data_IF_226974205260
#
_entry.id   IF_226974205260
#
_cell.length_a   1.000
_cell.length_b   1.000
_cell.length_c   1.000
_cell.angle_alpha   90.00
_cell.angle_beta   90.00
_cell.angle_gamma   90.00
#
_symmetry.space_group_name_H-M   'P 1'
#
loop_
_entity.id
_entity.type
_entity.pdbx_description
1 polymer ?
#
# COMPACT_ATOMS: atom_id res chain seq x y z
N UNK A 1 33.07 7.06 -17.22
CA UNK A 1 32.94 6.63 -15.79
C UNK A 1 31.77 7.86 -15.43
N UNK A 2 30.38 7.58 -15.77
CA UNK A 2 29.41 8.23 -15.34
C UNK A 2 29.00 8.33 -13.82
N UNK A 3 29.40 9.30 -12.91
CA UNK A 3 29.03 9.68 -11.95
C UNK A 3 27.48 9.73 -12.48
N UNK A 4 26.92 8.64 -11.29
CA UNK A 4 25.75 8.82 -10.81
C UNK A 4 25.55 9.66 -9.87
N UNK A 5 24.52 10.81 -9.76
CA UNK A 5 24.09 11.84 -8.75
C UNK A 5 23.23 11.24 -8.61
N UNK A 6 23.14 10.89 -7.14
CA UNK A 6 21.87 10.76 -5.98
C UNK A 6 21.86 12.34 -5.30
N UNK A 7 20.78 12.65 -6.01
CA UNK A 7 20.54 13.82 -5.02
C UNK A 7 19.46 14.15 -4.21
N UNK A 8 19.57 13.91 -2.51
CA UNK A 8 18.11 14.24 -1.74
C UNK A 8 17.70 15.07 -1.90
N UNK A 9 16.08 14.72 -1.13
CA UNK A 9 14.87 15.63 -1.42
C UNK A 9 14.99 16.10 0.27
N UNK A 10 15.39 17.46 0.35
CA UNK A 10 14.95 17.80 2.14
C UNK A 10 14.08 18.87 1.34
N UNK A 11 12.79 18.81 1.50
CA UNK A 11 11.66 19.80 1.49
C UNK A 11 11.84 21.09 2.28
N UNK A 12 12.64 21.70 1.57
CA UNK A 12 12.76 23.34 2.65
C UNK A 12 12.38 24.08 1.41
N UNK A 13 11.22 24.97 1.76
CA UNK A 13 10.78 25.97 1.48
C UNK A 13 11.51 27.22 2.08
N UNK A 14 12.67 27.69 1.62
CA UNK A 14 13.24 28.79 2.57
C UNK A 14 13.19 29.98 1.85
N UNK A 15 12.17 30.94 2.38
CA UNK A 15 12.06 32.67 2.56
C UNK A 15 13.33 33.34 1.96
N UNK A 16 13.49 34.19 0.97
CA UNK A 16 14.09 34.70 0.26
C UNK A 16 15.45 35.41 0.95
N UNK A 17 16.39 35.01 0.14
CA UNK A 17 17.96 35.96 -0.25
C UNK A 17 18.70 35.10 -1.15
N UNK A 18 19.14 35.80 -2.60
CA UNK A 18 19.88 35.45 -3.30
C UNK A 18 20.89 34.30 -3.28
N UNK A 19 20.50 33.35 -4.10
CA UNK A 19 21.53 32.08 -4.84
C UNK A 19 20.46 31.66 -6.03
N UNK A 20 21.62 31.67 -7.11
CA UNK A 20 20.63 31.14 -8.41
C UNK A 20 19.96 29.83 -7.98
N UNK A 21 18.49 30.02 -8.31
CA UNK A 21 17.91 28.72 -7.96
C UNK A 21 18.35 27.74 -8.91
N UNK A 22 18.97 26.65 -9.07
CA UNK A 22 19.13 25.30 -9.62
C UNK A 22 17.91 24.74 -9.74
N UNK A 23 17.34 24.96 -10.73
CA UNK A 23 15.99 24.09 -11.20
C UNK A 23 16.49 22.67 -10.56
N UNK A 24 15.39 22.19 -9.25
CA UNK A 24 16.09 21.32 -8.86
C UNK A 24 14.78 20.20 -9.64
N UNK A 25 15.51 19.42 -10.52
CA UNK A 25 14.87 18.50 -11.47
C UNK A 25 14.08 17.29 -10.76
N UNK A 26 12.99 17.16 -10.51
CA UNK A 26 12.43 16.21 -9.57
C UNK A 26 13.01 14.61 -10.20
N UNK A 27 13.49 14.12 -9.50
CA UNK A 27 13.44 12.52 -9.70
C UNK A 27 12.58 11.43 -8.93
N UNK A 28 12.32 10.32 -10.00
CA UNK A 28 11.45 10.07 -9.39
C UNK A 28 12.01 9.16 -8.38
N UNK A 29 11.28 8.99 -7.22
CA UNK A 29 11.31 8.33 -5.85
C UNK A 29 11.16 7.15 -5.29
N UNK A 30 11.61 5.94 -5.38
CA UNK A 30 10.90 4.74 -4.77
C UNK A 30 10.07 4.90 -3.53
N UNK A 31 9.51 4.76 -3.27
CA UNK A 31 8.80 4.44 -2.23
C UNK A 31 7.23 3.70 -2.55
N UNK A 32 7.20 2.06 -1.69
CA UNK A 32 6.71 1.14 -1.38
C UNK A 32 6.44 0.51 -0.09
N UNK A 33 5.66 1.20 0.31
CA UNK A 33 5.26 0.65 1.94
C UNK A 33 4.15 -0.51 1.65
N UNK A 34 4.11 -1.63 2.47
CA UNK A 34 3.10 -2.42 2.61
C UNK A 34 2.58 -2.74 4.26
N UNK A 35 1.54 -2.57 4.47
CA UNK A 35 0.89 -2.49 5.84
C UNK A 35 -0.36 -3.42 5.45
N UNK A 36 -0.90 -3.88 6.80
CA UNK A 36 -2.17 -4.36 7.16
C UNK A 36 -2.94 -3.59 8.16
N UNK A 37 -4.27 -3.14 7.58
CA UNK A 37 -5.92 -2.83 8.42
C UNK A 37 -5.91 -3.80 9.18
N UNK A 38 -6.14 -3.56 10.59
CA UNK A 38 -6.55 -4.86 11.68
C UNK A 38 -7.20 -3.71 12.52
N UNK A 39 -8.71 -4.80 13.06
CA UNK A 39 -9.28 -4.39 13.65
C UNK A 39 -8.64 -4.42 15.37
N UNK A 40 -8.10 -5.51 15.61
CA UNK A 40 -7.16 -5.38 17.06
C UNK A 40 -6.20 -4.26 16.97
N UNK A 41 -5.57 -3.47 16.08
CA UNK A 41 -5.01 -2.08 16.03
C UNK A 41 -5.85 -0.99 16.13
N UNK A 42 -7.64 -1.40 16.53
CA UNK A 42 -8.24 0.12 16.49
C UNK A 42 -8.72 0.48 15.12
N UNK A 43 -8.23 -0.19 13.81
CA UNK A 43 -8.39 0.45 12.25
C UNK A 43 -9.36 -0.45 11.98
N UNK A 44 -10.27 0.13 10.63
CA UNK A 44 -11.20 0.08 10.36
C UNK A 44 -11.18 0.16 8.46
N UNK A 45 -11.03 -1.11 7.59
CA UNK A 45 -11.48 -0.81 6.70
C UNK A 45 -12.02 0.06 5.94
N UNK A 46 -13.60 0.07 6.15
CA UNK A 46 -14.26 1.60 6.09
C UNK A 46 -13.71 2.43 6.31
N UNK A 47 -13.21 2.69 7.24
CA UNK A 47 -12.62 3.93 7.60
C UNK A 47 -12.06 4.63 6.45
N UNK A 48 -10.91 3.39 6.67
CA UNK A 48 -9.26 3.52 5.48
C UNK A 48 -10.16 3.90 3.80
N UNK A 49 -10.65 3.32 3.46
CA UNK A 49 -11.45 3.69 2.15
C UNK A 49 -12.14 4.33 1.97
N UNK A 50 -12.79 5.18 2.83
CA UNK A 50 -13.55 6.22 3.07
C UNK A 50 -12.41 7.28 3.00
N UNK A 51 -11.21 7.52 4.00
CA UNK A 51 -10.13 8.38 4.11
C UNK A 51 -9.63 8.14 2.46
N UNK A 52 -9.36 7.30 1.75
CA UNK A 52 -8.47 7.87 0.59
C UNK A 52 -9.19 8.12 -0.50
N UNK A 53 -10.10 7.60 -0.46
CA UNK A 53 -11.63 7.92 -1.91
C UNK A 53 -11.73 9.57 -1.37
N UNK A 54 -11.89 10.15 -0.25
CA UNK A 54 -12.76 11.28 -0.36
C UNK A 54 -14.05 11.07 -0.01
N UNK A 55 -14.41 9.74 0.38
CA UNK A 55 -15.98 9.73 0.42
C UNK A 55 -16.62 9.59 1.92
N UNK A 56 -17.87 9.51 2.22
CA UNK A 56 -18.76 9.65 3.37
C UNK A 56 -19.13 7.94 3.08
N UNK A 57 -18.63 7.17 4.46
CA UNK A 57 -19.04 6.05 4.39
C UNK A 57 -19.23 6.02 5.26
N UNK A 58 -20.68 4.90 5.82
CA UNK A 58 -21.15 4.58 7.14
C UNK A 58 -20.40 2.63 7.36
N UNK A 59 -19.74 3.03 8.37
CA UNK A 59 -19.48 1.43 8.78
C UNK A 59 -20.29 0.64 9.36
N UNK A 60 -21.02 -0.47 8.79
CA UNK A 60 -22.33 -0.93 9.54
C UNK A 60 -21.84 -2.07 10.75
N UNK A 61 -21.16 -2.17 10.85
CA UNK A 61 -20.00 -3.28 11.67
C UNK A 61 -20.32 -2.71 13.50
N UNK A 62 -19.79 -1.28 13.15
CA UNK A 62 -20.14 -0.44 14.52
C UNK A 62 -21.29 0.98 14.39
N UNK A 63 -21.59 1.44 13.45
CA UNK A 63 -22.48 2.30 13.30
C UNK A 63 -21.60 3.80 12.83
N UNK A 64 -20.44 3.71 12.95
CA UNK A 64 -19.59 5.10 13.13
C UNK A 64 -19.32 5.28 11.11
N UNK A 65 -20.33 6.81 11.14
CA UNK A 65 -20.30 7.20 9.82
C UNK A 65 -18.80 8.00 9.55
N UNK A 66 -17.99 7.71 8.69
CA UNK A 66 -16.69 8.60 8.52
C UNK A 66 -16.98 9.44 7.33
N UNK A 67 -16.66 10.69 7.42
CA UNK A 67 -17.32 11.78 6.51
C UNK A 67 -15.17 12.61 6.24
N UNK A 68 -15.14 12.23 5.04
CA UNK A 68 -13.99 12.76 4.44
C UNK A 68 -13.90 13.83 2.88
N UNK A 69 -15.49 13.80 2.66
CA UNK A 69 -15.67 14.63 1.55
C UNK A 69 -14.83 16.18 1.47
N UNK A 70 -14.47 16.91 2.48
CA UNK A 70 -13.91 18.12 2.62
C UNK A 70 -12.32 17.58 2.67
N UNK A 71 -11.33 16.55 2.08
CA UNK A 71 -10.40 15.88 1.71
C UNK A 71 -9.81 16.26 0.37
N UNK A 72 -8.89 17.09 0.13
CA UNK A 72 -8.23 17.63 -1.10
C UNK A 72 -7.10 16.68 -1.58
N UNK A 73 -6.54 16.74 -2.81
CA UNK A 73 -6.02 16.33 -3.20
C UNK A 73 -6.17 14.94 -3.72
N UNK A 74 -7.36 13.92 -3.70
CA UNK A 74 -7.85 12.72 -4.19
C UNK A 74 -8.26 13.28 -5.65
N UNK A 75 -7.46 13.02 -6.99
CA UNK A 75 -7.53 12.70 -7.65
C UNK A 75 -7.63 11.78 -9.01
N UNK A 76 -7.62 10.75 -8.37
CA UNK A 76 -8.12 9.40 -8.98
C UNK A 76 -8.90 8.23 -7.96
N UNK A 77 -9.66 7.86 -8.38
CA UNK A 77 -10.62 6.48 -7.38
C UNK A 77 -10.77 5.33 -8.42
N UNK A 78 -10.27 3.88 -8.05
CA UNK A 78 -11.03 2.99 -9.18
C UNK A 78 -11.07 1.54 -8.18
N UNK A 79 -12.08 1.33 -8.61
CA UNK A 79 -12.29 -0.31 -7.86
C UNK A 79 -12.15 -0.97 -8.55
N UNK A 80 -10.98 -2.32 -8.76
CA UNK A 80 -11.15 -3.57 -10.34
C UNK A 80 -11.25 -4.69 -9.31
N UNK A 81 -12.06 -5.70 -10.07
CA UNK A 81 -12.52 -6.67 -9.25
C UNK A 81 -12.11 -8.05 -10.42
N UNK A 82 -11.91 -9.38 -9.74
CA UNK A 82 -11.80 -10.26 -10.34
C UNK A 82 -12.80 -10.88 -11.22
N UNK A 83 -13.04 -11.27 -11.97
CA UNK A 83 -14.14 -11.94 -12.71
C UNK A 83 -15.62 -12.29 -12.45
N UNK A 84 -15.35 -13.33 -11.29
CA UNK A 84 -15.91 -13.93 -10.37
C UNK A 84 -16.96 -13.00 -9.03
N UNK A 85 -16.08 -12.02 -9.44
CA UNK A 85 -16.83 -10.86 -7.44
C UNK A 85 -17.95 -10.57 -8.04
N UNK A 86 -18.94 -10.14 -7.12
CA UNK A 86 -20.28 -9.87 -7.22
C UNK A 86 -20.03 -8.51 -8.13
N UNK A 87 -20.99 -7.77 -8.89
CA UNK A 87 -20.94 -6.26 -9.72
C UNK A 87 -21.48 -5.39 -8.04
N UNK A 88 -21.73 -5.27 -7.40
CA UNK A 88 -22.01 -4.89 -6.34
C UNK A 88 -21.00 -4.25 -5.81
N UNK A 89 -19.97 -5.15 -5.62
CA UNK A 89 -18.13 -4.67 -4.73
C UNK A 89 -17.75 -3.84 -5.88
N UNK A 90 -18.47 -3.17 -7.19
CA UNK A 90 -17.86 -1.83 -7.40
C UNK A 90 -18.19 -0.68 -6.53
N UNK A 91 -19.47 -0.66 -5.86
CA UNK A 91 -19.62 -0.12 -4.86
C UNK A 91 -18.67 0.02 -3.71
N UNK A 92 -18.00 0.98 -3.22
CA UNK A 92 -16.74 1.28 -2.14
C UNK A 92 -17.44 0.53 -1.01
N UNK A 93 -18.62 1.34 -0.52
CA UNK A 93 -19.13 1.47 0.92
C UNK A 93 -19.57 0.00 0.87
N UNK A 94 -20.18 -1.61 -0.09
CA UNK A 94 -20.64 -2.06 -0.27
C UNK A 94 -19.71 -2.82 -0.03
N UNK A 95 -18.55 -2.87 -0.82
CA UNK A 95 -17.37 -3.99 -1.04
C UNK A 95 -16.53 -3.36 0.64
N UNK A 96 -16.36 -2.47 1.27
CA UNK A 96 -15.50 -2.79 2.70
C UNK A 96 -16.82 -3.20 3.55
N UNK A 97 -17.83 -2.76 3.81
CA UNK A 97 -18.60 -3.06 4.50
C UNK A 97 -19.25 -4.66 4.53
N UNK A 98 -19.12 -5.50 3.50
CA UNK A 98 -19.02 -6.95 3.39
C UNK A 98 -18.16 -7.36 4.05
N UNK A 99 -16.28 -6.35 3.73
CA UNK A 99 -15.24 -7.24 4.61
C UNK A 99 -15.81 -7.07 6.25
N UNK A 100 -16.30 -6.15 6.87
CA UNK A 100 -16.00 -5.75 7.84
C UNK A 100 -17.08 -6.74 8.58
N UNK A 101 -18.37 -6.82 7.89
CA UNK A 101 -19.16 -7.79 8.39
C UNK A 101 -18.78 -9.74 8.62
N UNK A 102 -17.78 -9.68 7.49
CA UNK A 102 -17.36 -10.97 7.20
C UNK A 102 -16.30 -11.36 8.21
N UNK A 103 -15.55 -10.44 8.56
CA UNK A 103 -14.05 -10.68 9.39
C UNK A 103 -14.14 -10.55 10.89
N UNK A 104 -15.45 -11.16 11.46
CA UNK A 104 -15.89 -11.32 13.03
C UNK A 104 -15.08 -11.54 14.28
N UNK A 105 -13.68 -11.58 13.85
CA UNK A 105 -12.59 -11.88 14.61
C UNK A 105 -12.11 -10.25 15.64
N UNK A 106 -11.87 -10.40 16.38
CA UNK A 106 -11.66 -8.88 17.11
C UNK A 106 -10.11 -8.30 16.90
N UNK A 107 -9.39 -9.47 16.19
CA UNK A 107 -7.98 -9.29 15.99
C UNK A 107 -7.93 -9.62 14.35
N UNK A 108 -9.03 -9.52 13.45
CA UNK A 108 -9.38 -10.07 12.06
C UNK A 108 -8.37 -8.90 11.21
N UNK A 109 -7.30 -8.91 10.70
CA UNK A 109 -7.03 -8.41 9.48
C UNK A 109 -8.14 -8.36 8.19
N UNK A 110 -8.50 -6.59 8.06
CA UNK A 110 -9.55 -6.59 7.39
C UNK A 110 -8.84 -5.80 6.19
N UNK A 111 -7.77 -5.38 5.67
CA UNK A 111 -7.09 -5.16 4.36
C UNK A 111 -5.69 -5.05 4.34
N UNK A 112 -5.29 -5.34 3.24
CA UNK A 112 -3.43 -5.41 3.25
C UNK A 112 -3.81 -3.46 2.25
N UNK A 113 -2.89 -2.93 2.78
CA UNK A 113 -2.79 -1.09 1.71
C UNK A 113 -1.04 -1.48 1.78
N UNK A 114 -1.24 -1.05 0.13
CA UNK A 114 0.40 -0.48 -0.39
C UNK A 114 0.01 1.04 -0.24
N UNK A 115 1.36 2.03 0.18
CA UNK A 115 0.86 3.11 -0.31
C UNK A 115 2.75 3.33 -1.30
N UNK A 116 2.67 3.64 -2.63
CA UNK A 116 3.84 3.30 -3.19
C UNK A 116 3.25 5.65 -3.62
N UNK A 117 4.82 5.59 -4.19
CA UNK A 117 5.29 6.84 -4.67
C UNK A 117 4.85 6.52 -6.28
N UNK A 118 4.19 7.60 -7.05
CA UNK A 118 4.46 7.68 -8.10
C UNK A 118 5.55 8.95 -9.28
N UNK A 119 5.92 8.16 -10.05
CA UNK A 119 6.95 8.89 -10.57
C UNK A 119 6.17 10.62 -11.39
N UNK A 120 7.05 11.33 -10.97
CA UNK A 120 6.65 12.86 -11.24
C UNK A 120 6.63 13.12 -12.82
N UNK A 121 7.70 12.46 -13.55
CA UNK A 121 7.63 12.60 -15.11
C UNK A 121 6.53 12.16 -15.78
N UNK A 122 5.71 11.22 -15.65
CA UNK A 122 4.71 10.42 -16.25
C UNK A 122 3.42 11.50 -16.23
N UNK A 123 2.96 11.87 -16.76
CA UNK A 123 1.21 12.40 -16.71
C UNK A 123 0.28 11.61 -16.16
N UNK A 124 -0.73 12.45 -15.69
CA UNK A 124 -1.96 11.97 -14.93
C UNK A 124 -1.87 10.36 -15.49
N UNK A 125 -3.05 10.38 -16.54
CA UNK A 125 -3.27 9.16 -17.50
C UNK A 125 -2.31 7.64 -17.34
N UNK A 126 -1.23 8.33 -17.50
CA UNK A 126 -0.24 7.18 -17.33
C UNK A 126 0.53 6.84 -16.12
N UNK A 127 0.04 7.77 -15.07
CA UNK A 127 0.24 7.41 -13.57
C UNK A 127 -1.26 6.43 -13.17
N UNK A 128 -2.39 6.60 -13.78
CA UNK A 128 -3.45 6.17 -13.28
C UNK A 128 -3.50 4.47 -14.43
N UNK A 129 -2.92 4.53 -15.62
CA UNK A 129 -2.58 3.39 -16.64
C UNK A 129 -1.20 2.07 -15.69
N UNK A 130 -0.65 3.23 -15.18
CA UNK A 130 0.45 2.31 -14.60
C UNK A 130 0.18 1.39 -13.16
N UNK A 131 -0.80 2.02 -12.21
CA UNK A 131 -1.81 2.00 -10.92
C UNK A 131 -2.37 0.55 -11.58
N UNK A 132 -3.25 1.00 -12.83
CA UNK A 132 -4.04 -0.10 -13.03
C UNK A 132 -3.22 -1.37 -13.44
N UNK A 133 -2.95 -1.34 -14.01
CA UNK A 133 -1.91 -1.98 -14.44
C UNK A 133 -1.29 -3.41 -13.61
N UNK A 134 -0.54 -2.18 -12.51
CA UNK A 134 0.08 -3.02 -11.19
C UNK A 134 -1.00 -4.17 -10.37
N UNK A 135 -2.00 -3.46 -10.26
CA UNK A 135 -2.85 -3.64 -9.23
C UNK A 135 -3.91 -4.90 -10.00
N UNK A 136 -4.14 -4.81 -11.41
CA UNK A 136 -4.40 -5.90 -12.51
C UNK A 136 -3.81 -7.34 -12.23
N UNK A 137 -2.40 -7.20 -12.39
CA UNK A 137 -1.37 -8.06 -12.87
C UNK A 137 -1.03 -8.70 -11.49
N UNK A 138 -1.10 -7.96 -10.01
CA UNK A 138 -0.19 -8.34 -9.21
C UNK A 138 -1.28 -9.07 -8.27
N UNK A 139 -2.52 -8.60 -8.41
CA UNK A 139 -3.47 -8.79 -7.17
C UNK A 139 -4.98 -9.47 -7.77
N UNK A 140 -5.64 -8.59 -8.24
CA UNK A 140 -6.74 -9.12 -9.20
C UNK A 140 -6.54 -10.44 -10.11
N UNK A 141 -5.65 -10.26 -11.02
CA UNK A 141 -4.85 -11.71 -11.22
C UNK A 141 -4.88 -13.02 -10.21
N UNK A 142 -4.58 -13.07 -9.16
CA UNK A 142 -4.73 -13.79 -7.84
C UNK A 142 -6.07 -13.65 -7.27
N UNK A 143 -6.87 -13.32 -7.59
CA UNK A 143 -8.52 -12.68 -7.18
C UNK A 143 -8.83 -12.04 -5.88
N UNK A 144 -7.69 -11.16 -5.67
CA UNK A 144 -8.11 -10.49 -4.88
C UNK A 144 -8.74 -9.03 -5.49
N UNK A 145 -10.03 -8.13 -4.63
CA UNK A 145 -10.58 -6.97 -4.75
C UNK A 145 -9.64 -5.98 -4.73
N UNK A 146 -9.31 -4.97 -5.67
CA UNK A 146 -8.78 -3.64 -5.16
C UNK A 146 -9.12 -2.62 -5.43
N UNK A 147 -8.93 -1.63 -4.26
CA UNK A 147 -9.81 -0.55 -4.27
C UNK A 147 -8.29 0.68 -4.54
N UNK A 148 -7.84 1.49 -5.23
CA UNK A 148 -7.04 2.38 -5.54
C UNK A 148 -7.29 3.75 -5.94
N UNK A 149 -6.45 4.47 -4.73
CA UNK A 149 -6.74 6.21 -5.08
C UNK A 149 -5.61 6.80 -5.22
N UNK A 150 -5.25 8.02 -5.82
CA UNK A 150 -4.16 8.34 -6.07
C UNK A 150 -4.38 9.81 -5.65
N UNK A 151 -3.44 9.98 -5.03
CA UNK A 151 -3.31 11.62 -4.31
C UNK A 151 -2.06 12.70 -4.72
N UNK A 152 -2.83 13.29 -4.89
CA UNK A 152 -1.48 14.86 -5.54
C UNK A 152 -2.31 16.13 -5.23
N UNK A 153 -1.40 16.71 -4.51
CA UNK A 153 -1.92 17.86 -3.90
C UNK A 153 -1.00 19.16 -4.19
N UNK A 154 -0.30 18.95 -5.48
CA UNK A 154 0.51 20.03 -6.28
C UNK A 154 1.98 20.21 -5.59
N UNK A 155 2.24 19.52 -4.45
CA UNK A 155 3.44 19.20 -3.75
C UNK A 155 4.68 18.67 -4.41
N UNK A 156 4.74 17.81 -5.41
CA UNK A 156 6.08 17.23 -6.44
C UNK A 156 5.61 15.90 -5.49
N UNK A 157 4.52 15.15 -4.71
CA UNK A 157 4.97 13.91 -4.21
C UNK A 157 3.25 13.48 -4.56
N UNK A 158 3.03 12.82 -5.76
CA UNK A 158 2.03 12.75 -5.93
C UNK A 158 2.16 10.74 -5.56
N UNK A 159 1.19 10.30 -5.62
CA UNK A 159 1.20 8.68 -4.59
C UNK A 159 -0.32 8.08 -4.80
N UNK A 160 -0.14 6.58 -4.72
CA UNK A 160 -1.51 5.86 -4.82
C UNK A 160 -1.10 5.39 -3.35
N UNK A 161 -2.30 5.18 -3.24
CA UNK A 161 -3.09 4.06 -1.67
C UNK A 161 -3.79 3.06 -2.49
N UNK A 162 -3.38 1.92 -2.29
CA UNK A 162 -4.15 0.53 -2.70
C UNK A 162 -4.83 -0.52 -1.91
N UNK A 163 -5.83 -0.30 -1.63
CA UNK A 163 -6.66 -1.53 -0.70
C UNK A 163 -7.15 -2.80 -1.11
N UNK A 164 -6.30 -3.80 -0.68
CA UNK A 164 -6.53 -5.43 -1.02
C UNK A 164 -7.67 -6.19 -0.25
N UNK A 165 -8.16 -6.98 -1.11
CA UNK A 165 -9.01 -7.90 0.47
C UNK A 165 -8.31 -9.22 0.86
N UNK A 166 -8.59 -9.20 2.09
CA UNK A 166 -7.78 -10.12 2.73
C UNK A 166 -8.31 -11.93 2.45
N UNK A 167 -9.29 -11.76 1.90
CA UNK A 167 -10.11 -13.19 1.67
C UNK A 167 -10.48 -13.16 0.12
N UNK A 168 -10.02 -14.39 -0.10
CA UNK A 168 -10.93 -14.95 -1.77
C UNK A 168 -12.19 -14.84 -1.70
N UNK A 169 -12.83 -15.16 -2.80
CA UNK A 169 -14.03 -15.10 -3.06
C UNK A 169 -14.05 -16.14 -4.20
N UNK A 170 -15.35 -17.17 -3.78
CA UNK A 170 -15.51 -18.36 -4.53
C UNK A 170 -15.32 -17.79 -6.18
N UNK A 171 -16.15 -19.33 -6.83
CA UNK A 171 -17.11 -18.64 -8.19
C UNK A 171 -18.34 -18.18 -8.23
N UNK A 172 -18.52 -18.76 -6.96
CA UNK A 172 -20.22 -17.66 -7.07
C UNK A 172 -20.23 -16.38 -6.60
N UNK A 173 -19.13 -15.86 -6.46
CA UNK A 173 -18.33 -14.24 -5.35
C UNK A 173 -19.17 -14.44 -3.85
N UNK A 174 -19.07 -15.77 -3.33
CA UNK A 174 -19.12 -15.68 -2.00
C UNK A 174 -17.86 -15.44 -0.99
N UNK A 175 -17.37 -15.13 0.02
CA UNK A 175 -16.19 -15.21 0.06
C UNK A 175 -16.21 -16.70 1.16
N UNK A 176 -15.05 -16.79 0.27
CA UNK A 176 -14.07 -18.56 0.91
C UNK A 176 -13.04 -18.46 2.41
N UNK A 177 -12.78 -19.38 2.51
CA UNK A 177 -11.79 -19.33 3.42
C UNK A 177 -10.46 -19.43 3.23
N UNK A 178 -10.02 -18.59 3.63
CA UNK A 178 -8.18 -17.90 4.04
C UNK A 178 -7.65 -19.23 4.10
N UNK A 179 -7.96 -20.28 4.78
CA UNK A 179 -6.96 -20.76 5.81
C UNK A 179 -7.74 -22.15 5.63
N UNK A 180 -7.64 -23.55 6.14
CA UNK A 180 -7.95 -24.53 6.34
C UNK A 180 -6.87 -25.29 7.49
N UNK A 181 -8.19 -26.09 9.08
CA UNK A 181 -7.38 -26.85 9.66
C UNK A 181 -7.23 -28.46 8.88
N UNK A 182 -5.61 -28.70 9.05
CA UNK A 182 -5.41 -30.14 8.45
C UNK A 182 -4.62 -30.89 10.26
N UNK A 183 -5.10 -32.00 10.25
CA UNK A 183 -4.96 -33.04 11.09
C UNK A 183 -3.05 -33.39 10.88
N UNK A 184 -2.33 -33.25 11.82
CA UNK A 184 -0.84 -33.93 12.24
C UNK A 184 -1.55 -35.14 11.85
N UNK A 185 -0.26 -35.96 11.26
CA UNK A 185 -0.02 -37.65 10.80
C UNK A 185 1.00 -37.96 11.71
N UNK A 186 1.23 -38.88 12.55
CA UNK A 186 2.06 -39.96 12.71
C UNK A 186 3.05 -40.74 11.72
N UNK A 187 3.66 -40.92 11.77
CA UNK A 187 4.88 -42.37 10.57
C UNK A 187 3.71 -43.31 10.27
N UNK A 188 2.63 -43.59 10.91
CA UNK A 188 1.63 -44.47 10.00
C UNK A 188 0.38 -44.04 9.47
N UNK A 189 0.16 -42.84 9.40
CA UNK A 189 -0.84 -41.61 8.78
C UNK A 189 -1.66 -41.68 9.83
N UNK A 190 -1.35 -42.24 11.48
CA UNK A 190 -2.84 -41.71 12.21
C UNK A 190 -2.49 -40.38 12.76
N UNK A 191 -3.67 -39.93 13.23
CA UNK A 191 -3.70 -38.31 13.95
C UNK A 191 -3.28 -38.59 15.30
N UNK A 192 -2.38 -37.53 15.30
CA UNK A 192 -1.57 -37.45 16.59
C UNK A 192 -2.53 -36.65 17.19
N UNK A 193 -2.60 -37.27 18.53
CA UNK A 193 -3.48 -36.99 20.09
C UNK A 193 -2.71 -36.09 20.93
N UNK A 194 -2.65 -35.03 21.27
CA UNK A 194 -1.80 -34.37 22.42
C UNK A 194 -2.49 -34.97 23.71
N UNK A 195 -1.67 -34.38 25.20
CA UNK A 195 -2.08 -35.03 25.88
C UNK A 195 -3.53 -34.57 26.74
N UNK A 196 -4.35 -33.28 26.27
CA UNK A 196 -5.56 -33.02 25.93
C UNK A 196 -6.44 -33.57 25.63
N UNK A 197 -6.55 -34.70 24.83
CA UNK A 197 -7.02 -35.92 24.39
C UNK A 197 -7.85 -35.08 23.19
N UNK A 198 -7.22 -33.72 22.76
CA UNK A 198 -7.48 -32.95 21.65
C UNK A 198 -6.56 -33.66 20.06
N UNK A 199 -7.21 -33.74 18.72
CA UNK A 199 -5.87 -33.88 17.78
C UNK A 199 -4.94 -32.43 17.48
N UNK A 200 -3.94 -33.12 17.10
CA UNK A 200 -2.97 -32.13 16.71
C UNK A 200 -3.05 -31.58 15.51
N UNK A 201 -3.63 -30.35 15.02
CA UNK A 201 -3.71 -29.97 13.65
C UNK A 201 -2.79 -28.47 13.63
N UNK A 202 -2.97 -28.22 12.22
CA UNK A 202 -2.12 -26.91 11.91
C UNK A 202 -2.71 -26.00 10.60
N UNK A 203 -2.27 -24.84 10.58
CA UNK A 203 -3.02 -23.65 9.43
C UNK A 203 -2.59 -24.45 8.86
N UNK A 204 -3.19 -24.44 7.63
CA UNK A 204 -2.82 -24.66 5.99
C UNK A 204 -3.47 -23.00 5.39
N UNK A 205 -2.69 -22.29 4.68
CA UNK A 205 -2.93 -21.17 3.85
C UNK A 205 -3.13 -21.28 2.52
N UNK A 206 -4.80 -20.89 2.01
CA UNK A 206 -5.36 -21.80 0.74
C UNK A 206 -5.09 -20.63 -0.17
N UNK A 207 -4.28 -19.75 0.21
CA UNK A 207 -4.35 -18.54 -0.59
C UNK A 207 -2.87 -18.04 -1.16
N UNK A 208 -2.00 -18.20 -0.32
CA UNK A 208 -0.92 -17.91 -0.54
C UNK A 208 -0.29 -16.29 -0.53
N UNK A 209 -1.27 -15.78 -0.06
CA UNK A 209 -1.66 -14.30 -0.62
C UNK A 209 -0.84 -13.75 0.99
N UNK A 210 -0.20 -14.05 2.35
CA UNK A 210 0.42 -14.23 2.91
C UNK A 210 1.95 -14.38 3.44
N UNK A 211 2.39 -15.35 2.34
CA UNK A 211 3.49 -15.48 2.28
C UNK A 211 4.58 -14.20 2.06
N UNK A 212 5.63 -14.57 3.17
CA UNK A 212 6.14 -13.48 3.35
C UNK A 212 7.43 -12.80 1.92
N UNK A 213 7.85 -13.34 1.29
CA UNK A 213 8.09 -13.13 -0.04
C UNK A 213 7.39 -12.61 -1.03
N UNK A 214 5.75 -12.15 -0.83
CA UNK A 214 5.15 -11.70 -1.17
C UNK A 214 5.36 -10.23 -1.21
N UNK A 215 5.54 -9.78 -0.83
CA UNK A 215 6.47 -8.05 -0.10
C UNK A 215 7.31 -7.74 -0.97
N UNK A 216 8.45 -8.67 -1.11
CA UNK A 216 9.57 -8.37 -1.96
C UNK A 216 9.01 -7.99 -3.25
N UNK A 217 8.24 -9.47 -3.74
CA UNK A 217 7.54 -9.73 -4.98
C UNK A 217 6.67 -9.03 -5.62
N UNK A 218 6.02 -7.92 -4.71
CA UNK A 218 5.30 -6.83 -4.80
C UNK A 218 6.34 -5.18 -5.23
N UNK A 219 7.17 -5.09 -4.67
CA UNK A 219 7.78 -3.99 -4.24
C UNK A 219 8.63 -4.46 -5.61
N UNK A 220 9.26 -5.08 -5.91
CA UNK A 220 10.03 -5.62 -7.68
C UNK A 220 9.26 -5.25 -8.26
N UNK A 221 7.69 -5.61 -8.36
CA UNK A 221 6.78 -5.21 -9.33
C UNK A 221 6.76 -3.82 -9.77
N UNK A 222 6.43 -3.16 -8.65
CA UNK A 222 6.28 -1.72 -8.20
C UNK A 222 7.29 -1.39 -9.04
N UNK A 223 8.34 -1.31 -8.73
CA UNK A 223 9.78 -0.57 -9.49
C UNK A 223 9.62 -1.09 -11.20
N UNK A 224 9.40 -2.11 -11.56
CA UNK A 224 9.57 -2.90 -12.45
C UNK A 224 8.84 -2.32 -13.86
N UNK A 225 7.75 -2.04 -13.22
CA UNK A 225 6.22 -1.56 -14.09
C UNK A 225 6.64 0.08 -14.34
N UNK A 226 6.84 0.28 -13.30
CA UNK A 226 7.24 2.14 -13.19
C UNK A 226 8.25 2.61 -14.13
N UNK A 227 9.80 1.54 -14.32
CA UNK A 227 10.64 1.98 -15.06
C UNK A 227 10.09 1.73 -16.53
N UNK A 228 9.06 0.37 -16.93
CA UNK A 228 8.94 0.19 -18.32
C UNK A 228 8.12 1.53 -18.62
N UNK A 229 7.12 2.18 -17.60
CA UNK A 229 6.42 2.96 -18.04
C UNK A 229 7.18 4.94 -18.21
N UNK A 230 8.48 4.77 -17.45
CA UNK A 230 9.37 5.75 -17.54
C UNK A 230 10.19 5.72 -18.74
N UNK A 231 10.34 4.86 -19.48
CA UNK A 231 10.99 4.11 -20.57
C UNK A 231 10.29 4.40 -21.96
N UNK A 232 8.44 3.92 -21.55
CA UNK A 232 7.98 3.88 -22.73
C UNK A 232 8.01 5.99 -23.22
N UNK A 233 7.79 6.58 -21.59
CA UNK A 233 7.44 7.64 -22.27
C UNK A 233 8.98 8.76 -22.39
N UNK A 234 9.63 8.05 -22.51
CA UNK A 234 11.19 8.39 -22.87
C UNK A 234 11.94 9.58 -21.75
N UNK A 235 11.41 8.66 -20.72
CA UNK A 235 12.19 9.38 -19.50
C UNK A 235 13.99 8.87 -19.10
N UNK A 236 14.73 8.79 -18.59
CA UNK A 236 15.85 8.22 -18.44
C UNK A 236 16.01 7.88 -16.89
N UNK A 237 15.15 8.55 -15.99
CA UNK A 237 14.75 8.57 -14.59
C UNK A 237 14.50 6.76 -14.40
N UNK A 238 14.92 6.34 -13.40
CA UNK A 238 14.88 4.48 -12.77
C UNK A 238 14.03 4.58 -11.30
N UNK A 239 13.58 3.83 -11.02
CA UNK A 239 14.06 3.58 -9.47
C UNK A 239 13.99 2.36 -9.27
N UNK A 240 14.28 1.64 -8.47
CA UNK A 240 15.13 0.72 -7.70
C UNK A 240 14.36 0.36 -6.15
N UNK A 241 14.04 -0.84 -5.99
CA UNK A 241 13.28 -1.26 -5.10
C UNK A 241 14.19 -1.78 -3.77
N UNK A 242 15.17 -2.12 -4.33
CA UNK A 242 16.45 -2.42 -3.38
C UNK A 242 16.81 -1.37 -2.08
N UNK A 243 17.35 -1.77 -1.18
CA UNK A 243 18.00 -0.91 -0.21
C UNK A 243 19.08 0.09 -0.69
N UNK A 244 19.57 0.37 0.03
CA UNK A 244 20.60 1.66 -0.47
C UNK A 244 21.77 0.55 0.09
N UNK A 245 21.94 -0.27 1.29
CA UNK A 245 22.97 -1.64 0.90
C UNK A 245 23.74 -2.09 0.30
N UNK A 246 21.89 -2.89 0.16
CA UNK A 246 22.04 -3.76 -1.16
C UNK A 246 22.66 -2.98 -2.80
N UNK A 247 22.24 -2.39 -3.21
CA UNK A 247 23.01 -1.55 -3.86
C UNK A 247 24.49 -0.87 -4.06
N UNK A 248 25.06 -1.54 -2.77
CA UNK A 248 26.23 -0.84 -2.77
C UNK A 248 26.68 0.98 -2.38
N UNK A 249 25.12 1.19 -1.82
CA UNK A 249 25.31 2.92 -1.76
C UNK A 249 26.06 3.32 -0.21
N UNK A 250 26.77 3.76 0.20
CA UNK A 250 26.79 3.95 1.42
C UNK A 250 26.47 5.40 1.61
N UNK A 251 25.07 5.25 2.00
CA UNK A 251 24.44 6.03 2.53
C UNK A 251 23.27 5.87 3.02
N UNK A 252 23.06 6.35 4.35
CA UNK A 252 21.68 6.01 5.26
C UNK A 252 20.73 6.85 4.51
N UNK A 253 19.67 5.59 4.41
CA UNK A 253 18.04 5.93 4.64
C UNK A 253 17.98 7.17 5.34
N UNK A 254 16.94 8.30 4.91
CA UNK A 254 16.27 9.00 5.97
C UNK A 254 15.55 8.42 6.64
N UNK A 255 15.13 9.14 7.61
CA UNK A 255 13.85 8.40 8.63
C UNK A 255 12.25 9.20 8.05
N UNK A 256 11.61 8.26 7.90
CA UNK A 256 10.15 8.92 7.75
C UNK A 256 9.40 9.69 8.98
N UNK A 257 9.30 11.13 8.80
CA UNK A 257 9.17 12.15 9.72
C UNK A 257 7.56 11.57 10.06
N UNK A 258 6.58 11.89 9.19
CA UNK A 258 5.25 11.57 9.69
C UNK A 258 4.79 13.11 9.71
N UNK A 259 3.30 13.02 9.80
CA UNK A 259 2.62 14.08 9.40
C UNK A 259 3.31 15.10 10.67
N UNK A 260 2.93 14.90 11.87
CA UNK A 260 3.07 15.75 12.98
C UNK A 260 4.55 16.26 13.19
N UNK A 261 5.55 15.66 12.64
CA UNK A 261 7.31 16.30 12.19
C UNK A 261 7.44 17.31 11.40
N UNK A 262 6.27 16.61 10.20
CA UNK A 262 6.37 17.22 9.11
C UNK A 262 5.80 18.91 9.35
N UNK A 263 4.54 19.01 10.06
CA UNK A 263 3.67 20.23 10.74
C UNK A 263 4.90 21.10 11.85
N UNK A 264 5.53 19.96 12.21
CA UNK A 264 6.26 21.08 13.60
C UNK A 264 7.24 21.66 12.67
N UNK A 265 8.38 21.04 11.78
CA UNK A 265 9.42 21.53 11.02
C UNK A 265 8.92 22.72 10.37
N UNK A 266 7.81 22.56 9.53
CA UNK A 266 7.19 23.81 8.62
C UNK A 266 6.75 25.12 9.52
N UNK A 267 6.77 24.72 10.93
CA UNK A 267 6.94 26.15 11.69
C UNK A 267 7.90 26.63 12.44
N UNK A 268 8.76 25.96 11.47
CA UNK A 268 10.59 26.00 12.56
C UNK A 268 10.48 25.46 13.66
N UNK A 269 9.98 24.35 13.76
CA UNK A 269 10.16 23.52 15.50
C UNK A 269 10.65 22.22 14.93
N UNK A 270 12.16 22.45 15.68
CA UNK A 270 13.08 21.27 15.26
C UNK A 270 12.34 20.26 16.08
N UNK A 271 12.78 18.48 15.16
CA UNK A 271 12.25 17.29 15.41
C UNK A 271 13.40 16.68 15.73
N UNK A 272 13.48 15.56 16.15
CA UNK A 272 14.36 14.68 16.52
C UNK A 272 14.41 13.64 15.22
N UNK A 273 13.88 13.38 14.82
CA UNK A 273 13.77 13.08 13.47
C UNK A 273 13.96 13.57 11.71
N UNK A 274 13.63 15.20 12.06
CA UNK A 274 13.90 16.31 11.49
C UNK A 274 15.66 16.51 11.70
N UNK A 275 16.08 16.48 12.74
CA UNK A 275 17.33 16.50 13.29
C UNK A 275 18.40 15.63 12.48
N UNK A 276 17.87 14.15 12.38
CA UNK A 276 18.65 12.87 12.48
C UNK A 276 18.71 12.50 10.42
N UNK A 277 17.18 13.59 9.93
CA UNK A 277 17.52 13.84 8.58
C UNK A 277 18.09 14.80 7.89
N UNK A 278 18.76 15.50 9.09
CA UNK A 278 20.09 16.86 8.72
C UNK A 278 21.43 16.41 8.61
N UNK A 279 21.16 15.39 9.43
CA UNK A 279 23.14 14.49 9.75
C UNK A 279 22.99 13.45 8.89
N UNK A 280 22.32 12.69 8.24
CA UNK A 280 22.24 12.01 7.20
C UNK A 280 22.88 12.44 5.87
#
# INVERSE_FOLDING_TARGET
PQKQYTRRWCLYHFCGSCYPIREVIPIAIYHCNISIVSRGKGKSAVAAAAYRSGEKITNEWDGMTHDYTRKRGVVHTEILLPPHAPPSFSDRATLWNSVELYEKAGNAQLAREIDAALPIELSREEQIRLVREYCSSQFVSRGMCVDFAIHDTDSGNPHCHIMLTMRPLDERGAWAAKSKKEYDLDENGERIRLPSGRYKTHKVDLTGWNDKGNALLWRKAWADISNAYLERAGHPERIDHRSNAERGIDELPTVHMGVAACQMEKKGIATEKGELNRNI
#
